data_IF_259019180635
#
_entry.id   IF_259019180635
#
_cell.length_a   1.000
_cell.length_b   1.000
_cell.length_c   1.000
_cell.angle_alpha   90.00
_cell.angle_beta   90.00
_cell.angle_gamma   90.00
#
_symmetry.space_group_name_H-M   'P 1'
#
loop_
_entity.id
_entity.type
_entity.pdbx_description
1 polymer ?
#
# COMPACT_ATOMS: atom_id res chain seq x y z
N UNK A 1 51.14 14.66 1.93
CA UNK A 1 49.16 15.53 1.98
C UNK A 1 48.34 14.56 0.82
N UNK A 2 48.79 13.85 -0.39
CA UNK A 2 48.01 13.25 -1.36
C UNK A 2 47.47 12.14 -0.98
N UNK A 3 47.89 11.51 0.44
CA UNK A 3 47.05 10.19 0.48
C UNK A 3 46.23 10.07 1.66
N UNK A 4 45.92 11.38 2.18
CA UNK A 4 44.54 11.27 3.00
C UNK A 4 43.11 12.05 2.18
N UNK A 5 43.44 12.64 1.16
CA UNK A 5 42.83 13.13 0.11
C UNK A 5 41.76 12.08 -0.75
N UNK A 6 42.90 10.68 -1.03
CA UNK A 6 42.66 9.98 -1.39
C UNK A 6 41.35 8.59 -0.51
N UNK A 7 41.46 8.73 0.36
CA UNK A 7 40.91 7.87 1.42
C UNK A 7 39.33 8.37 1.89
N UNK A 8 39.56 9.62 1.84
CA UNK A 8 38.16 10.90 1.99
C UNK A 8 37.39 10.02 1.04
N UNK A 9 38.13 10.33 -0.24
CA UNK A 9 36.85 9.74 -1.45
C UNK A 9 36.15 8.47 -1.31
N UNK A 10 37.25 8.20 -1.01
CA UNK A 10 36.89 6.24 -1.07
C UNK A 10 35.91 5.65 -0.05
N UNK A 11 35.60 6.56 1.06
CA UNK A 11 35.12 6.91 2.61
C UNK A 11 33.81 7.19 1.99
N UNK A 12 33.80 7.98 1.60
CA UNK A 12 32.19 8.82 0.94
C UNK A 12 31.69 8.08 -0.44
N UNK A 13 32.35 7.41 -1.21
CA UNK A 13 32.12 6.67 -2.30
C UNK A 13 31.19 5.29 -1.55
N UNK A 14 31.78 4.81 -0.94
CA UNK A 14 31.37 3.56 0.22
C UNK A 14 29.80 4.05 0.74
N UNK A 15 30.29 4.83 1.34
CA UNK A 15 28.77 5.35 2.70
C UNK A 15 27.58 5.83 1.37
N UNK A 16 28.40 6.70 0.59
CA UNK A 16 26.88 6.74 -0.92
C UNK A 16 26.69 5.75 -1.51
N UNK A 17 26.95 4.51 -1.40
CA UNK A 17 26.87 3.74 -2.32
C UNK A 17 26.22 2.32 -1.18
N UNK A 18 26.41 2.48 -0.17
CA UNK A 18 25.64 1.21 1.10
C UNK A 18 24.29 2.06 1.43
N UNK A 19 24.34 3.78 1.25
CA UNK A 19 23.22 4.04 1.62
C UNK A 19 22.09 4.08 0.18
N UNK A 20 22.67 4.19 -1.24
CA UNK A 20 21.65 3.70 -2.46
C UNK A 20 21.04 2.35 -2.62
N UNK A 21 22.26 1.29 -2.02
CA UNK A 21 21.69 -0.03 -2.17
C UNK A 21 20.58 -0.09 -0.79
N UNK A 22 20.69 0.34 0.33
CA UNK A 22 19.54 0.38 1.48
C UNK A 22 18.69 1.06 0.86
N UNK A 23 18.64 2.15 0.62
CA UNK A 23 17.14 2.79 0.15
C UNK A 23 16.52 1.85 -0.72
N UNK A 24 17.55 1.11 -2.35
CA UNK A 24 17.16 0.32 -3.04
C UNK A 24 16.61 -0.82 -2.00
N UNK A 25 16.43 -1.32 -1.61
CA UNK A 25 16.54 -2.52 -0.61
C UNK A 25 15.32 -2.23 -0.02
N UNK A 26 15.00 -1.22 0.83
CA UNK A 26 13.45 -1.09 1.54
C UNK A 26 12.78 -0.75 0.54
N UNK A 27 12.73 0.08 -0.28
CA UNK A 27 11.52 0.43 -1.96
C UNK A 27 11.15 -1.07 -2.69
N UNK A 28 12.01 -2.12 -2.74
CA UNK A 28 11.59 -3.14 -3.34
C UNK A 28 10.77 -3.93 -2.38
N UNK A 29 11.33 -4.39 -0.82
CA UNK A 29 10.81 -4.42 0.49
C UNK A 29 9.11 -4.02 0.32
N UNK A 30 8.80 -2.69 0.34
CA UNK A 30 7.50 -2.21 0.20
C UNK A 30 6.86 -2.33 -1.07
N UNK A 31 7.17 -2.60 -2.29
CA UNK A 31 6.84 -2.90 -3.22
C UNK A 31 5.97 -4.11 -3.54
N UNK A 32 6.60 -4.95 -2.84
CA UNK A 32 6.18 -6.86 -2.47
C UNK A 32 5.27 -6.69 -1.44
N UNK A 33 5.36 -5.61 -0.33
CA UNK A 33 3.80 -5.49 0.79
C UNK A 33 2.88 -4.99 -0.20
N UNK A 34 3.18 -4.24 -1.08
CA UNK A 34 1.74 -3.42 -1.80
C UNK A 34 1.17 -4.49 -2.36
N UNK A 35 1.98 -5.11 -2.90
CA UNK A 35 1.56 -6.59 -4.21
C UNK A 35 0.90 -7.39 -3.34
N UNK A 36 1.07 -8.24 -2.26
CA UNK A 36 0.57 -8.82 -1.28
C UNK A 36 -0.48 -8.25 -0.81
N UNK A 37 -0.68 -6.91 -0.25
CA UNK A 37 -1.96 -6.35 -0.20
C UNK A 37 -3.12 -6.01 -1.15
N UNK A 38 -2.96 -5.90 -2.26
CA UNK A 38 -2.82 -5.93 -3.23
C UNK A 38 -4.19 -6.71 -3.98
N UNK A 39 -3.01 -8.29 -3.19
CA UNK A 39 -3.46 -9.61 -4.15
C UNK A 39 -4.69 -10.32 -2.59
N UNK A 40 -4.61 -9.56 -1.27
CA UNK A 40 -4.87 -10.10 0.06
C UNK A 40 -6.89 -9.14 -0.39
N UNK A 41 -6.68 -7.70 -0.63
CA UNK A 41 -7.89 -7.44 -1.44
C UNK A 41 -8.63 -7.86 -2.23
N UNK A 42 -8.09 -8.18 -3.32
CA UNK A 42 -8.86 -9.33 -4.76
C UNK A 42 -9.39 -10.04 -3.87
N UNK A 43 -8.52 -11.19 -3.32
CA UNK A 43 -9.52 -11.86 -3.11
C UNK A 43 -10.48 -11.84 -1.50
N UNK A 44 -9.94 -10.88 -0.71
CA UNK A 44 -11.16 -10.61 0.29
C UNK A 44 -12.42 -9.84 -0.32
N UNK A 45 -12.24 -9.07 -1.45
CA UNK A 45 -13.46 -8.74 -2.22
C UNK A 45 -14.91 -9.77 -2.76
N UNK A 46 -13.54 -10.72 -3.15
CA UNK A 46 -14.22 -11.75 -4.40
C UNK A 46 -14.65 -13.27 -3.40
N UNK A 47 -14.04 -13.21 -2.46
CA UNK A 47 -14.49 -14.45 -0.98
C UNK A 47 -15.60 -13.06 -0.15
N UNK A 48 -16.05 -12.42 -0.20
CA UNK A 48 -16.28 -11.80 0.92
C UNK A 48 -15.91 -11.68 2.26
N UNK A 49 -14.35 -11.64 2.56
CA UNK A 49 -13.62 -11.85 3.84
C UNK A 49 -13.50 -10.14 4.24
N UNK A 50 -14.33 -9.83 5.41
CA UNK A 50 -13.70 -8.37 5.20
C UNK A 50 -12.20 -8.49 6.08
N UNK A 51 -12.24 -9.22 7.07
CA UNK A 51 -10.86 -9.39 7.85
C UNK A 51 -9.42 -9.55 6.70
N UNK A 52 -9.23 -9.59 5.44
CA UNK A 52 -8.74 -10.42 4.85
C UNK A 52 -7.24 -9.51 4.76
N UNK A 53 -7.53 -8.26 5.08
CA UNK A 53 -6.59 -7.43 5.18
C UNK A 53 -5.68 -7.34 6.61
N UNK A 54 -6.69 -7.33 7.82
CA UNK A 54 -6.20 -7.30 9.01
C UNK A 54 -4.90 -7.89 9.73
N UNK A 55 -4.14 -8.29 8.37
CA UNK A 55 -2.67 -9.10 9.07
C UNK A 55 -2.12 -7.83 8.44
N UNK A 56 -2.24 -6.71 7.27
CA UNK A 56 -1.01 -6.12 6.74
C UNK A 56 -1.44 -4.64 7.64
N UNK A 57 -2.32 -4.43 8.46
CA UNK A 57 -2.49 -2.93 9.49
C UNK A 57 -1.12 -3.44 10.42
N UNK A 58 -1.00 -2.15 10.88
CA UNK A 58 -0.33 -2.08 11.85
C UNK A 58 -0.84 -1.79 13.27
N UNK A 59 -0.53 -2.38 14.75
CA UNK A 59 -0.86 -2.24 15.71
C UNK A 59 0.03 -1.54 16.63
N UNK A 60 -1.12 -1.00 17.03
CA UNK A 60 -0.88 0.02 18.81
C UNK A 60 0.57 -0.48 19.54
N UNK A 61 0.97 -1.83 19.66
CA UNK A 61 2.01 -2.37 20.15
C UNK A 61 3.16 -2.36 19.43
N UNK A 62 3.08 -1.73 18.21
CA UNK A 62 4.07 -1.39 16.74
C UNK A 62 4.53 -0.11 16.82
N UNK A 63 3.79 0.73 17.46
CA UNK A 63 3.83 2.00 17.97
C UNK A 63 3.52 2.99 16.22
N UNK A 64 1.94 2.51 16.20
CA UNK A 64 1.29 3.02 15.32
C UNK A 64 0.19 3.97 16.18
N UNK A 65 0.93 4.79 16.16
CA UNK A 65 -0.29 5.91 17.49
C UNK A 65 -0.65 6.84 15.76
N UNK A 66 -2.07 6.21 14.98
CA UNK A 66 -2.19 6.93 14.07
C UNK A 66 -3.27 7.36 14.34
N UNK A 67 -4.13 8.37 14.81
CA UNK A 67 -5.32 8.87 15.05
C UNK A 67 -6.43 8.33 13.50
N UNK A 68 -7.49 7.49 12.99
CA UNK A 68 -7.91 7.33 12.26
C UNK A 68 -7.31 5.63 11.87
N UNK A 69 -6.74 5.54 11.79
CA UNK A 69 -5.95 3.55 11.81
C UNK A 69 -7.40 2.74 11.95
N UNK A 70 -8.13 2.55 13.06
CA UNK A 70 -9.13 2.04 12.94
C UNK A 70 -10.32 2.08 12.46
N UNK A 71 -10.73 3.53 12.12
CA UNK A 71 -11.61 4.09 11.14
C UNK A 71 -11.08 3.52 9.12
N UNK A 72 -10.04 3.43 9.22
CA UNK A 72 -9.35 3.00 7.76
C UNK A 72 -9.51 2.08 7.73
N UNK A 73 -9.35 0.84 8.76
CA UNK A 73 -9.40 -0.34 8.82
C UNK A 73 -11.15 -0.87 8.38
N UNK A 74 -11.94 -0.08 9.39
CA UNK A 74 -13.39 -0.30 9.51
C UNK A 74 -14.05 0.23 8.23
N UNK A 75 -13.82 1.01 7.32
CA UNK A 75 -13.75 1.60 5.96
C UNK A 75 -13.79 0.35 5.46
N UNK A 76 -12.74 -0.14 4.82
CA UNK A 76 -12.52 -1.49 4.09
C UNK A 76 -13.32 -2.73 4.45
N UNK A 77 -13.60 -3.04 5.56
CA UNK A 77 -14.60 -4.00 5.99
C UNK A 77 -15.93 -3.17 5.91
N UNK A 78 -16.62 -1.97 5.32
CA UNK A 78 -17.42 -1.66 5.49
C UNK A 78 -17.77 -2.00 3.45
N UNK A 79 -16.72 -1.39 2.87
CA UNK A 79 -16.97 -1.69 1.67
C UNK A 79 -16.46 -2.78 1.18
N UNK A 80 -16.26 -4.01 1.69
CA UNK A 80 -16.04 -5.33 1.24
C UNK A 80 -17.45 -5.83 1.51
N UNK A 81 -18.47 -5.74 2.16
CA UNK A 81 -19.62 -5.84 2.86
C UNK A 81 -20.53 -5.35 2.37
N UNK A 82 -20.57 -4.28 1.22
CA UNK A 82 -21.53 -3.23 0.63
C UNK A 82 -21.84 -4.24 -0.81
N UNK A 83 -20.85 -4.77 -1.23
CA UNK A 83 -20.47 -5.64 -2.29
C UNK A 83 -21.54 -7.07 -2.23
N UNK A 84 -22.45 -6.93 -3.02
CA UNK A 84 -23.83 -8.31 -3.02
C UNK A 84 -22.90 -9.03 -3.80
N UNK A 85 -23.53 -10.50 -2.89
CA UNK A 85 -22.68 -12.05 -3.00
C UNK A 85 -22.63 -12.32 -4.75
N UNK A 86 -23.21 -11.94 -5.44
CA UNK A 86 -23.77 -12.82 -6.65
C UNK A 86 -22.69 -11.30 -7.63
N UNK A 87 -22.01 -10.93 -6.86
CA UNK A 87 -20.71 -9.58 -7.90
C UNK A 87 -19.17 -10.26 -7.45
N UNK A 88 -18.53 -10.31 -9.03
CA UNK A 88 -16.98 -10.80 -8.78
C UNK A 88 -16.38 -9.04 -8.55
N UNK A 89 -15.09 -9.01 -8.70
CA UNK A 89 -14.32 -7.79 -8.52
C UNK A 89 -13.22 -8.12 -9.46
N UNK A 90 -13.06 -7.53 -10.72
CA UNK A 90 -11.88 -7.31 -11.32
C UNK A 90 -10.78 -6.31 -11.39
N UNK A 91 -9.87 -6.33 -11.11
CA UNK A 91 -8.43 -5.86 -11.25
C UNK A 91 -8.02 -5.56 -12.47
N UNK A 92 -8.19 -4.36 -13.24
CA UNK A 92 -7.54 -4.49 -14.86
C UNK A 92 -6.21 -3.65 -14.99
N UNK A 93 -5.51 -2.43 -14.19
CA UNK A 93 -4.50 -2.40 -13.72
C UNK A 93 -4.52 -1.93 -12.22
N UNK A 94 -2.88 -2.24 -11.76
CA UNK A 94 -2.39 -1.51 -10.74
C UNK A 94 -0.92 -0.92 -11.43
N UNK A 95 -0.91 0.39 -10.42
CA UNK A 95 0.15 0.73 -11.05
C UNK A 95 0.83 1.73 -9.72
N UNK A 96 2.29 1.55 -9.24
CA UNK A 96 2.67 2.55 -7.69
C UNK A 96 3.03 3.68 -8.76
N UNK A 97 2.43 4.78 -8.80
CA UNK A 97 2.75 5.98 -9.31
C UNK A 97 3.75 6.99 -8.26
N UNK A 98 3.64 6.86 -6.90
CA UNK A 98 5.11 7.64 -6.48
C UNK A 98 4.91 6.50 -5.16
N UNK A 99 6.48 6.12 -4.94
CA UNK A 99 7.00 5.82 -3.51
C UNK A 99 8.33 6.36 -2.93
N UNK A 100 7.95 6.82 -1.64
CA UNK A 100 8.87 7.24 -0.76
C UNK A 100 9.32 6.63 0.55
N UNK A 101 10.36 5.95 0.81
CA UNK A 101 10.29 4.92 1.84
C UNK A 101 12.18 5.50 2.17
N UNK A 102 11.30 5.90 3.42
CA UNK A 102 12.45 6.95 4.55
C UNK A 102 12.64 6.08 5.74
N UNK A 103 13.68 6.04 5.97
CA UNK A 103 14.34 5.27 7.44
C UNK A 103 14.82 6.45 8.17
N UNK A 104 13.88 6.27 9.53
CA UNK A 104 14.04 7.22 11.05
C UNK A 104 15.10 6.87 11.78
N UNK A 105 15.52 8.06 12.32
CA UNK A 105 17.03 7.49 13.38
C UNK A 105 16.89 6.46 14.47
N UNK A 106 15.71 5.96 14.69
CA UNK A 106 15.05 4.97 15.71
C UNK A 106 14.85 3.48 14.80
N UNK A 107 15.38 3.12 14.01
CA UNK A 107 15.53 1.95 13.39
C UNK A 107 13.67 1.93 12.63
N UNK A 108 12.65 2.86 12.84
CA UNK A 108 11.75 2.80 12.50
C UNK A 108 11.55 3.65 11.06
N UNK A 109 10.98 2.54 10.16
CA UNK A 109 10.92 2.87 8.63
C UNK A 109 9.71 2.99 8.46
N UNK A 110 9.44 4.38 7.67
CA UNK A 110 8.01 5.29 6.94
C UNK A 110 8.20 4.80 5.51
N UNK A 111 7.14 4.60 5.26
CA UNK A 111 7.52 4.42 3.33
C UNK A 111 5.52 5.53 2.88
N UNK A 112 5.59 6.52 2.15
CA UNK A 112 4.30 6.94 1.74
C UNK A 112 3.95 5.91 -0.06
N UNK A 113 3.07 5.60 -0.25
CA UNK A 113 2.82 4.84 -1.52
C UNK A 113 1.62 5.88 -1.85
N UNK A 114 1.94 6.10 -3.64
CA UNK A 114 0.64 6.71 -3.98
C UNK A 114 0.34 5.20 -5.08
N UNK A 115 -0.71 4.77 -5.37
CA UNK A 115 -1.31 3.86 -6.22
C UNK A 115 -2.52 4.02 -6.97
N UNK A 116 -2.11 3.90 -8.71
CA UNK A 116 -3.74 4.01 -9.40
C UNK A 116 -4.30 2.59 -9.49
N UNK A 117 -5.40 2.56 -9.15
CA UNK A 117 -6.09 0.86 -9.68
C UNK A 117 -7.27 0.71 -11.09
N UNK A 118 -7.27 0.61 -11.83
CA UNK A 118 -8.69 0.45 -12.60
C UNK A 118 -9.04 -0.75 -12.18
N UNK A 119 -10.35 -0.73 -11.93
CA UNK A 119 -11.36 -2.08 -11.22
C UNK A 119 -12.62 -2.00 -11.76
N UNK A 120 -13.62 -3.23 -12.30
CA UNK A 120 -14.65 -3.26 -12.22
C UNK A 120 -15.48 -4.22 -11.60
N UNK A 121 -16.59 -4.23 -11.03
CA UNK A 121 -17.47 -5.24 -10.45
C UNK A 121 -18.15 -5.55 -11.63
N UNK A 122 -18.43 -6.96 -11.53
CA UNK A 122 -19.30 -7.93 -12.45
C UNK A 122 -20.12 -8.88 -12.26
N UNK A 123 -21.33 -8.61 -12.96
CA UNK A 123 -22.16 -9.19 -12.52
C UNK A 123 -22.48 -10.31 -14.07
N UNK A 124 -23.13 -11.72 -14.14
CA UNK A 124 -23.17 -12.32 -14.98
C UNK A 124 -22.08 -12.00 -16.26
N UNK A 125 -21.15 -11.97 -15.84
CA UNK A 125 -20.33 -11.91 -17.16
C UNK A 125 -20.21 -10.25 -17.78
N UNK A 126 -21.14 -9.50 -17.15
CA UNK A 126 -20.62 -8.18 -17.11
C UNK A 126 -20.95 -7.10 -16.66
N UNK A 127 -19.87 -6.17 -16.85
CA UNK A 127 -19.25 -4.97 -15.70
C UNK A 127 -20.39 -4.33 -15.31
N UNK A 128 -21.13 -4.06 -14.36
CA UNK A 128 -22.16 -2.81 -13.73
C UNK A 128 -21.71 -1.53 -12.91
N UNK A 129 -20.59 -1.75 -12.57
CA UNK A 129 -19.72 -1.00 -11.72
C UNK A 129 -18.15 -0.26 -12.36
N UNK A 130 -17.55 0.56 -12.57
CA UNK A 130 -16.08 0.55 -13.68
C UNK A 130 -15.85 1.59 -12.29
N UNK A 131 -14.19 1.63 -12.41
CA UNK A 131 -13.80 3.01 -11.75
C UNK A 131 -12.06 2.79 -11.60
N UNK A 132 -11.63 4.29 -11.96
CA UNK A 132 -10.18 4.32 -11.42
C UNK A 132 -9.87 4.82 -10.11
N UNK A 133 -9.20 4.67 -9.48
CA UNK A 133 -8.96 4.88 -8.10
C UNK A 133 -7.72 5.40 -7.79
N UNK A 134 -7.47 6.67 -7.44
CA UNK A 134 -5.86 7.19 -7.07
C UNK A 134 -6.10 7.07 -5.41
N UNK A 135 -5.40 6.49 -4.87
CA UNK A 135 -5.08 6.37 -3.17
C UNK A 135 -3.92 6.43 -2.76
N UNK A 136 -3.58 7.40 -1.61
CA UNK A 136 -2.32 7.61 -0.80
C UNK A 136 -2.51 7.00 0.45
N UNK A 137 -1.31 5.89 0.57
CA UNK A 137 -1.18 4.98 1.76
C UNK A 137 0.29 5.29 3.11
N UNK A 138 0.01 5.08 3.81
CA UNK A 138 1.45 4.86 4.60
C UNK A 138 1.43 3.84 5.18
N UNK A 139 2.99 3.07 5.12
CA UNK A 139 3.23 1.94 5.74
C UNK A 139 4.36 2.39 6.69
N UNK A 140 4.24 1.88 8.20
CA UNK A 140 5.09 1.90 8.71
C UNK A 140 5.99 0.22 8.86
N UNK A 141 7.31 0.38 8.98
CA UNK A 141 8.30 -0.80 9.81
C UNK A 141 7.98 -1.49 10.59
N UNK A 142 7.75 -2.45 11.24
CA UNK A 142 7.62 -3.26 12.30
C UNK A 142 8.01 -4.15 11.86
N UNK A 143 8.45 -5.12 13.32
CA UNK A 143 9.14 -6.91 13.55
C UNK A 143 7.99 -7.42 12.34
N UNK A 144 6.72 -7.52 12.11
CA UNK A 144 6.23 -8.34 11.51
C UNK A 144 6.44 -7.73 10.00
N UNK A 145 7.16 -7.01 9.38
CA UNK A 145 7.71 -6.27 8.54
C UNK A 145 6.81 -4.97 7.87
N UNK A 146 6.54 -4.58 6.25
CA UNK A 146 5.95 -3.33 6.72
C UNK A 146 4.94 -3.34 6.51
N UNK A 147 3.84 -2.26 7.08
CA UNK A 147 2.63 -2.56 8.05
C UNK A 147 1.50 -1.47 7.76
N UNK A 148 0.63 -1.33 7.25
CA UNK A 148 -0.48 -0.05 6.60
C UNK A 148 -0.91 0.47 8.37
N UNK A 149 0.15 2.15 7.95
CA UNK A 149 -0.68 2.68 9.60
C UNK A 149 -1.72 3.89 9.25
N UNK A 150 -2.04 3.85 7.32
CA UNK A 150 -3.05 4.92 7.35
C UNK A 150 -3.02 5.17 5.88
N UNK A 151 -4.04 5.93 5.50
CA UNK A 151 -4.33 6.33 4.01
C UNK A 151 -5.33 7.00 4.13
N UNK A 152 -5.26 7.53 2.65
CA UNK A 152 -6.70 9.12 2.45
C UNK A 152 -7.64 8.12 1.68
N UNK A 153 -9.00 8.49 1.61
CA UNK A 153 -10.09 7.89 1.03
C UNK A 153 -9.55 7.66 -0.78
N UNK A 154 -9.79 7.14 -1.29
CA UNK A 154 -9.53 6.80 -2.66
C UNK A 154 -10.56 7.93 -3.16
N UNK A 155 -9.90 8.71 -4.43
CA UNK A 155 -10.24 9.62 -5.05
C UNK A 155 -10.25 8.78 -6.80
N UNK A 156 -12.04 8.58 -6.82
CA UNK A 156 -12.41 8.16 -8.24
C UNK A 156 -12.79 8.74 -9.21
N UNK A 157 -12.05 8.64 -10.09
CA UNK A 157 -12.08 9.05 -11.57
C UNK A 157 -12.46 7.96 -12.76
N UNK A 158 -13.67 8.50 -13.56
CA UNK A 158 -13.77 7.80 -14.75
C UNK A 158 -14.83 6.78 -14.32
N UNK A 159 -15.44 6.95 -13.61
CA UNK A 159 -16.77 6.21 -12.75
C UNK A 159 -18.34 5.64 -14.03
N UNK A 160 -18.31 4.66 -14.10
CA UNK A 160 -19.30 4.01 -14.78
C UNK A 160 -20.53 3.33 -13.76
N UNK A 161 -21.62 3.53 -14.02
CA UNK A 161 -22.49 2.60 -13.06
C UNK A 161 -22.52 3.21 -11.95
N UNK A 162 -23.73 2.59 -10.65
CA UNK A 162 -23.32 3.30 -9.77
C UNK A 162 -23.54 2.64 -8.23
N UNK A 163 -22.71 3.19 -7.41
CA UNK A 163 -21.90 2.49 -5.75
C UNK A 163 -23.22 2.56 -4.65
N UNK A 164 -23.12 1.94 -3.66
CA UNK A 164 -23.28 0.46 -4.31
C UNK A 164 -23.65 -0.33 -5.35
N UNK A 165 -22.81 -1.43 -6.01
CA UNK A 165 -24.24 -1.83 -7.29
C UNK A 165 -24.78 -2.47 -6.70
N UNK A 166 -26.05 -2.48 -7.45
CA UNK A 166 -27.82 -3.02 -6.79
C UNK A 166 -27.80 -4.29 -6.70
#
# INVERSE_FOLDING_TARGET
MKRITGLIVLASLVVGVAWLTQRGGEERAVRRVIDEIRSATLNGLNQRHPDALDEYFATEAEGAVVAGLAETQQAYKDFISQLPGNNAVQFHSFDITALEAQRTREDAGLAKVTYRLHFSVIRSGQAIFSAKATQNIALLKTPRGWRIMGGDAPQLEDVTGNWPPP
#
